data_IF_229668948287
#
_entry.id   IF_229668948287
#
_cell.length_a   1.000
_cell.length_b   1.000
_cell.length_c   1.000
_cell.angle_alpha   90.00
_cell.angle_beta   90.00
_cell.angle_gamma   90.00
#
_symmetry.space_group_name_H-M   'P 1'
#
loop_
_entity.id
_entity.type
_entity.pdbx_description
1 polymer ?
#
# COMPACT_ATOMS: atom_id res chain seq x y z
N UNK A 1 -15.97 16.10 -12.33
CA UNK A 1 -15.95 15.12 -11.04
C UNK A 1 -14.34 15.62 -10.55
N UNK A 2 -13.80 16.14 -9.32
CA UNK A 2 -12.62 16.51 -9.80
C UNK A 2 -12.05 15.69 -8.01
N UNK A 3 -10.73 14.99 -8.40
CA UNK A 3 -10.62 13.68 -7.92
C UNK A 3 -9.47 14.56 -6.72
N UNK A 4 -9.23 15.01 -5.57
CA UNK A 4 -8.73 15.31 -4.46
C UNK A 4 -7.57 15.67 -4.62
N UNK A 5 -6.73 14.60 -5.15
CA UNK A 5 -5.15 14.49 -5.52
C UNK A 5 -4.33 15.28 -5.96
N UNK A 6 -4.93 15.79 -7.07
CA UNK A 6 -4.29 16.29 -8.20
C UNK A 6 -3.39 17.84 -7.79
N UNK A 7 -2.82 17.68 -7.61
CA UNK A 7 -1.74 19.06 -6.80
C UNK A 7 -0.57 18.71 -7.51
N UNK A 8 -0.51 19.43 -9.07
CA UNK A 8 0.70 19.45 -9.38
C UNK A 8 1.89 18.72 -9.62
N UNK A 9 2.65 19.57 -10.91
CA UNK A 9 3.58 18.36 -11.87
C UNK A 9 4.85 17.72 -10.92
N UNK A 10 5.24 16.49 -11.20
CA UNK A 10 6.38 15.97 -10.93
C UNK A 10 7.17 16.53 -10.40
N UNK A 11 7.24 17.10 -9.17
CA UNK A 11 9.13 17.02 -7.98
C UNK A 11 9.62 15.72 -9.12
N UNK A 12 10.73 15.76 -9.42
CA UNK A 12 11.41 14.96 -9.58
C UNK A 12 11.39 13.75 -8.52
N UNK A 13 11.16 12.12 -9.03
CA UNK A 13 11.05 11.32 -8.33
C UNK A 13 12.09 11.00 -7.35
N UNK A 14 12.31 11.47 -6.19
CA UNK A 14 13.43 11.68 -5.66
C UNK A 14 13.05 9.70 -5.40
N UNK A 15 14.09 9.28 -5.30
CA UNK A 15 14.32 7.53 -5.28
C UNK A 15 13.80 7.21 -3.83
N UNK A 16 12.47 7.01 -3.56
CA UNK A 16 12.77 6.81 -2.33
C UNK A 16 13.29 5.72 -1.27
N UNK A 17 14.18 5.81 -0.45
CA UNK A 17 14.69 5.17 0.20
C UNK A 17 14.03 3.91 0.54
N UNK A 18 14.54 2.27 0.07
CA UNK A 18 13.73 1.42 0.21
C UNK A 18 13.18 1.22 1.68
N UNK A 19 11.99 0.76 2.06
CA UNK A 19 12.03 0.93 3.47
C UNK A 19 10.23 0.92 3.21
N UNK A 20 9.53 1.22 4.72
CA UNK A 20 8.15 1.33 5.02
C UNK A 20 7.93 2.46 5.81
N UNK A 21 6.67 3.03 5.17
CA UNK A 21 6.33 4.52 5.66
C UNK A 21 4.97 4.38 6.11
N UNK A 22 4.76 4.78 7.90
CA UNK A 22 3.44 4.49 7.90
C UNK A 22 2.72 6.27 7.96
N UNK A 23 1.44 6.36 7.64
CA UNK A 23 1.11 8.06 7.55
C UNK A 23 -0.44 7.89 8.51
N UNK A 24 -0.82 8.53 9.28
CA UNK A 24 -2.47 8.61 9.93
C UNK A 24 -2.55 9.61 10.21
N UNK A 25 -3.92 10.14 10.03
CA UNK A 25 -4.48 11.55 10.51
C UNK A 25 -5.34 11.31 11.56
N UNK A 26 -4.35 12.30 12.88
CA UNK A 26 -4.48 12.13 14.65
C UNK A 26 -5.39 13.30 14.69
N UNK A 27 -6.57 13.52 14.48
CA UNK A 27 -7.71 14.72 14.49
C UNK A 27 -7.36 15.50 13.30
N UNK A 28 -6.46 16.53 13.64
CA UNK A 28 -6.03 17.33 12.24
C UNK A 28 -4.81 17.56 11.93
N UNK A 29 -3.89 16.54 12.87
CA UNK A 29 -2.52 16.55 12.42
C UNK A 29 -2.20 15.19 12.05
N UNK A 30 -1.32 15.42 10.92
CA UNK A 30 -0.96 14.19 10.33
C UNK A 30 0.65 13.70 10.44
N UNK A 31 0.44 11.99 11.28
CA UNK A 31 1.61 11.58 11.54
C UNK A 31 2.18 10.87 10.27
N UNK A 32 3.64 11.03 10.59
CA UNK A 32 4.53 9.82 9.55
C UNK A 32 5.61 9.43 10.73
N UNK A 33 5.63 8.00 10.12
CA UNK A 33 6.84 7.08 10.56
C UNK A 33 7.66 6.31 9.52
N UNK A 34 8.89 6.26 9.76
CA UNK A 34 9.50 5.57 8.68
C UNK A 34 10.47 4.26 9.00
N UNK A 35 10.65 3.02 8.49
CA UNK A 35 11.57 1.82 9.06
C UNK A 35 11.95 1.10 7.66
N UNK A 36 13.26 0.74 8.38
CA UNK A 36 14.21 0.11 6.87
C UNK A 36 13.19 -1.06 6.90
N UNK A 37 14.10 -2.07 5.98
CA UNK A 37 12.81 -3.16 5.40
C UNK A 37 13.30 -4.90 6.51
N UNK A 38 14.09 -3.93 6.99
CA UNK A 38 14.17 -5.43 8.31
C UNK A 38 13.55 -5.02 9.88
N UNK A 39 12.51 -3.92 9.07
CA UNK A 39 12.07 -3.57 10.95
C UNK A 39 9.90 -4.20 10.70
N UNK A 40 10.16 -5.84 9.97
CA UNK A 40 9.04 -6.46 9.88
C UNK A 40 7.72 -6.25 11.20
N UNK A 41 8.27 -6.59 12.65
CA UNK A 41 7.45 -6.38 13.41
C UNK A 41 6.67 -4.78 13.72
N UNK A 42 7.58 -4.25 13.54
CA UNK A 42 6.87 -2.61 13.28
C UNK A 42 5.67 -2.37 12.39
N UNK A 43 5.97 -3.13 11.23
CA UNK A 43 5.25 -3.12 9.74
C UNK A 43 4.07 -3.61 10.33
N UNK A 44 4.33 -4.87 11.05
CA UNK A 44 3.17 -5.92 11.44
C UNK A 44 2.54 -5.19 12.42
N UNK A 45 2.80 -4.53 13.30
CA UNK A 45 2.23 -3.46 14.65
C UNK A 45 1.61 -2.18 13.62
N UNK A 46 1.70 -2.06 13.15
CA UNK A 46 1.50 -0.64 11.84
C UNK A 46 -0.15 -1.49 11.07
N UNK A 47 0.04 -2.53 10.43
CA UNK A 47 -1.02 -3.68 9.65
C UNK A 47 -1.83 -3.53 10.83
N UNK A 48 -1.64 -4.02 12.23
CA UNK A 48 -3.04 -4.20 13.24
C UNK A 48 -3.63 -3.23 13.48
N UNK A 49 -3.40 -2.36 13.27
CA UNK A 49 -3.64 -0.85 13.70
C UNK A 49 -4.38 -0.11 12.47
N UNK A 50 -4.02 -0.49 11.45
CA UNK A 50 -4.98 0.09 10.08
C UNK A 50 -6.19 -0.77 9.89
N UNK A 51 -7.48 0.04 10.99
CA UNK A 51 -8.40 -0.59 10.41
C UNK A 51 -9.06 0.43 9.63
N UNK A 52 -9.96 -0.09 8.90
CA UNK A 52 -11.17 0.88 8.05
C UNK A 52 -11.38 1.98 8.70
N UNK A 53 -11.38 1.75 9.96
CA UNK A 53 -12.28 3.75 10.33
C UNK A 53 -11.10 4.40 11.07
N UNK A 54 -9.73 3.83 10.49
CA UNK A 54 -8.26 4.99 10.73
C UNK A 54 -8.38 5.98 9.50
N UNK A 55 -8.31 6.92 9.35
CA UNK A 55 -7.63 7.90 7.80
C UNK A 55 -6.12 7.40 8.22
N UNK A 56 -5.53 6.10 7.42
CA UNK A 56 -4.60 6.25 7.54
C UNK A 56 -3.14 5.02 6.57
N UNK A 57 -3.18 5.04 6.17
CA UNK A 57 -2.30 4.61 4.83
C UNK A 57 -0.39 3.75 5.49
N UNK A 58 -0.27 2.59 4.83
CA UNK A 58 0.89 2.14 5.15
C UNK A 58 1.57 1.54 3.64
N UNK A 59 2.82 2.07 3.45
CA UNK A 59 3.55 2.11 2.82
C UNK A 59 4.46 1.41 2.47
N UNK A 60 5.21 0.73 1.43
CA UNK A 60 6.54 -0.37 1.54
C UNK A 60 6.86 0.23 -0.08
N UNK A 61 8.14 1.12 0.05
CA UNK A 61 8.82 1.24 -1.18
C UNK A 61 9.98 0.37 -1.28
N UNK A 62 9.89 -0.13 -2.57
CA UNK A 62 11.35 -0.99 -3.36
C UNK A 62 11.83 -0.29 -4.76
N UNK A 63 12.26 -1.30 -4.80
CA UNK A 63 13.20 -0.24 -6.61
C UNK A 63 12.53 -1.03 -7.48
N UNK A 64 11.34 -1.84 -7.42
CA UNK A 64 10.38 -1.78 -8.29
C UNK A 64 8.95 -1.56 -8.50
N UNK A 65 9.17 -0.64 -7.17
CA UNK A 65 7.83 0.44 -7.24
C UNK A 65 7.18 0.33 -5.83
N UNK A 66 5.63 1.04 -5.77
CA UNK A 66 5.40 1.45 -4.04
C UNK A 66 4.53 0.38 -3.81
N UNK A 67 4.30 -0.25 -2.69
CA UNK A 67 2.98 -1.28 -2.61
C UNK A 67 2.08 -0.01 -1.69
N UNK A 68 0.91 0.00 -1.12
CA UNK A 68 0.62 0.75 -0.29
C UNK A 68 -1.03 0.22 0.14
N UNK A 69 -1.32 -0.09 1.17
CA UNK A 69 -2.32 -0.25 2.00
C UNK A 69 -2.92 0.35 2.42
N UNK A 70 -4.62 0.77 2.35
CA UNK A 70 -5.02 2.41 2.53
C UNK A 70 -6.58 1.81 3.44
N UNK A 71 -6.26 2.47 4.24
CA UNK A 71 -7.64 2.37 5.07
C UNK A 71 -9.03 4.00 4.45
N UNK A 72 -9.58 3.37 3.91
CA UNK A 72 -10.94 4.64 3.10
C UNK A 72 -11.80 4.72 3.89
N UNK A 73 -12.24 4.17 4.79
CA UNK A 73 -13.80 3.60 5.36
C UNK A 73 -14.70 2.44 4.96
N UNK A 74 -13.79 1.62 4.18
CA UNK A 74 -14.16 0.62 3.28
C UNK A 74 -13.66 -0.95 3.95
N UNK A 75 -13.96 -1.66 4.78
CA UNK A 75 -13.67 -3.07 4.72
C UNK A 75 -13.58 -3.66 3.64
N UNK A 76 -12.45 -4.69 3.33
CA UNK A 76 -11.09 -4.79 4.45
C UNK A 76 -10.47 -3.54 3.27
N UNK A 77 -8.75 -3.03 4.04
CA UNK A 77 -8.10 -2.34 3.70
C UNK A 77 -7.82 -2.26 2.22
N UNK A 78 -7.83 -1.66 1.06
CA UNK A 78 -7.50 -1.63 -0.12
C UNK A 78 -5.90 -1.80 -0.03
N UNK A 79 -5.39 -1.93 -1.14
CA UNK A 79 -4.26 -2.33 -1.44
C UNK A 79 -3.89 -1.87 -2.74
N UNK A 80 -3.19 -1.04 -3.17
CA UNK A 80 -2.26 -0.42 -4.50
C UNK A 80 -1.04 -0.77 -4.69
N UNK A 81 -0.62 -0.50 -5.99
CA UNK A 81 0.74 -1.06 -6.47
C UNK A 81 1.12 0.38 -7.28
N UNK A 82 2.49 1.00 -7.30
CA UNK A 82 2.20 2.23 -8.21
C UNK A 82 3.80 2.09 -8.50
N UNK A 83 4.20 1.48 -9.69
CA UNK A 83 5.60 1.11 -10.58
C UNK A 83 5.63 2.39 -11.25
N UNK A 84 5.97 3.63 -10.50
CA UNK A 84 6.24 5.14 -11.16
C UNK A 84 5.11 6.00 -12.00
N UNK A 85 4.73 5.15 -12.97
CA UNK A 85 3.91 5.47 -13.94
C UNK A 85 2.05 5.20 -13.83
N UNK A 86 2.25 3.77 -13.24
CA UNK A 86 0.93 3.22 -13.51
C UNK A 86 0.53 2.58 -12.03
N UNK A 87 -0.80 2.99 -11.66
CA UNK A 87 -1.50 1.79 -10.69
C UNK A 87 -2.00 0.90 -10.85
N UNK A 88 -2.01 -0.25 -9.86
CA UNK A 88 -2.32 -1.51 -10.13
C UNK A 88 -3.03 -2.15 -8.93
N UNK A 89 -4.27 -2.82 -8.96
CA UNK A 89 -4.64 -2.98 -7.93
C UNK A 89 -3.99 -4.72 -7.83
N UNK A 90 -4.01 -5.39 -6.45
CA UNK A 90 -4.21 -7.30 -6.49
C UNK A 90 -5.39 -7.61 -7.00
N UNK A 91 -5.31 -8.86 -7.31
CA UNK A 91 -6.46 -10.00 -7.50
C UNK A 91 -5.92 -10.86 -7.31
N UNK A 92 -6.73 -12.51 -6.40
CA UNK A 92 -6.29 -13.81 -5.88
C UNK A 92 -5.91 -14.07 -7.47
N UNK A 93 -5.40 -15.22 -7.40
CA UNK A 93 -5.15 -16.15 -8.59
C UNK A 93 -6.20 -17.06 -8.84
N UNK A 94 -6.74 -17.39 -9.26
CA UNK A 94 -8.02 -18.43 -9.40
C UNK A 94 -9.23 -18.14 -10.33
N UNK A 95 -10.71 -18.12 -9.98
CA UNK A 95 -12.05 -18.03 -10.75
C UNK A 95 -12.67 -17.16 -10.18
N UNK A 96 -11.62 -16.21 -9.38
CA UNK A 96 -12.23 -15.29 -8.78
C UNK A 96 -12.30 -14.00 -9.36
N UNK A 97 -13.49 -12.91 -9.61
CA UNK A 97 -13.69 -11.73 -10.08
C UNK A 97 -12.49 -10.57 -10.00
N UNK A 98 -12.16 -10.01 -10.90
CA UNK A 98 -11.56 -8.75 -10.68
C UNK A 98 -11.30 -7.94 -9.87
N UNK A 99 -12.87 -7.73 -9.11
CA UNK A 99 -13.70 -6.85 -8.30
C UNK A 99 -13.87 -7.39 -6.83
N UNK A 100 -13.13 -8.80 -6.90
CA UNK A 100 -13.15 -9.11 -5.30
C UNK A 100 -11.78 -8.72 -4.62
N UNK A 101 -12.21 -8.03 -3.63
CA UNK A 101 -11.44 -7.53 -2.45
C UNK A 101 -10.74 -8.56 -1.82
N UNK A 102 -8.90 -8.17 -1.47
CA UNK A 102 -8.34 -9.28 -1.14
C UNK A 102 -8.95 -9.28 0.63
N UNK A 103 -8.75 -10.62 0.68
CA UNK A 103 -9.43 -10.76 2.43
C UNK A 103 -8.23 -9.84 3.32
N UNK A 104 -8.17 -9.58 4.62
CA UNK A 104 -7.40 -8.72 5.76
C UNK A 104 -6.07 -9.87 5.65
N UNK A 105 -6.20 -11.30 5.53
CA UNK A 105 -5.20 -11.92 5.63
C UNK A 105 -4.17 -11.98 4.89
N UNK A 106 -4.77 -11.71 3.11
CA UNK A 106 -4.35 -11.53 1.84
C UNK A 106 -3.20 -10.24 2.25
N UNK A 107 -4.47 -9.09 2.59
CA UNK A 107 -3.64 -7.63 2.59
C UNK A 107 -2.18 -7.60 3.64
N UNK A 108 -2.44 -8.17 4.89
CA UNK A 108 -1.34 -8.58 5.39
C UNK A 108 -0.38 -8.98 4.29
N UNK A 109 -0.47 -10.38 4.49
CA UNK A 109 0.45 -11.30 3.05
C UNK A 109 1.51 -10.38 2.12
N UNK A 110 0.50 -9.32 1.56
CA UNK A 110 1.12 -8.17 0.69
C UNK A 110 2.09 -7.76 0.97
N UNK A 111 1.47 -7.04 1.98
CA UNK A 111 2.16 -5.63 2.76
C UNK A 111 3.43 -6.41 3.31
N UNK A 112 3.76 -7.34 3.67
CA UNK A 112 4.94 -8.30 4.54
C UNK A 112 5.66 -9.00 3.33
N UNK A 113 5.00 -9.41 2.31
CA UNK A 113 5.35 -9.89 1.01
C UNK A 113 6.87 -8.90 0.80
N UNK A 114 6.05 -7.36 0.30
CA UNK A 114 6.67 -6.27 0.07
C UNK A 114 7.96 -5.93 0.54
N UNK A 115 7.82 -6.00 2.04
CA UNK A 115 8.70 -5.77 2.98
C UNK A 115 10.36 -6.64 2.91
N UNK A 116 9.56 -8.10 2.61
CA UNK A 116 10.86 -9.06 2.90
C UNK A 116 11.31 -9.53 1.73
N UNK A 117 10.73 -9.28 0.21
CA UNK A 117 11.33 -10.15 -0.70
C UNK A 117 11.65 -8.94 -1.80
N UNK A 118 12.68 -9.10 -2.58
CA UNK A 118 13.37 -8.65 -3.26
C UNK A 118 12.40 -8.50 -4.54
N UNK A 119 11.32 -9.32 -4.87
CA UNK A 119 10.26 -9.32 -5.95
C UNK A 119 9.24 -8.89 -5.57
N UNK A 120 8.53 -8.16 -6.48
CA UNK A 120 6.75 -8.20 -6.24
C UNK A 120 6.36 -9.19 -6.23
N UNK A 121 4.85 -9.60 -5.46
CA UNK A 121 4.03 -10.66 -5.56
C UNK A 121 3.81 -11.24 -6.84
N UNK A 122 3.94 -12.99 -6.65
CA UNK A 122 3.71 -13.14 -8.02
C UNK A 122 2.62 -14.32 -8.07
N UNK A 123 2.38 -14.42 -6.79
CA UNK A 123 1.41 -15.25 -6.92
C UNK A 123 -0.51 -14.35 -6.42
N UNK A 124 -0.14 -13.19 -6.97
CA UNK A 124 -1.24 -12.33 -7.31
C UNK A 124 -1.40 -12.23 -8.51
N UNK A 125 -2.35 -11.59 -9.12
CA UNK A 125 -2.61 -10.93 -10.48
C UNK A 125 -2.40 -9.47 -10.10
N UNK A 126 -1.77 -8.68 -10.83
CA UNK A 126 -1.64 -6.77 -10.86
C UNK A 126 -2.96 -6.76 -12.13
N UNK A 127 -3.85 -6.24 -11.53
CA UNK A 127 -4.89 -5.30 -12.79
C UNK A 127 -4.42 -3.75 -12.80
N UNK A 128 -4.13 -3.56 -13.98
CA UNK A 128 -4.01 -2.04 -14.18
C UNK A 128 -5.42 -1.26 -13.71
N UNK A 129 -5.12 0.01 -13.58
CA UNK A 129 -5.95 1.02 -13.35
C UNK A 129 -6.19 1.80 -14.13
N UNK A 130 -6.82 1.92 -15.22
CA UNK A 130 -7.14 2.65 -16.75
C UNK A 130 -6.45 4.10 -16.31
#
# INVERSE_FOLDING_TARGET
>A
MRWPWRRDEPEEVKQREEGAERIITVGKELESEAVGLDQVDVVRGWMRELTPDCDGQVYVHRSWGTLVAIADGRPPVSVTFVDGEHVWYPVPLGPVSDHEPLTWDQVERVMIHALTSPERPNWLRWVRLV
#
